data_IF_291465774954
#
_entry.id   IF_291465774954
#
_cell.length_a   1.000
_cell.length_b   1.000
_cell.length_c   1.000
_cell.angle_alpha   90.00
_cell.angle_beta   90.00
_cell.angle_gamma   90.00
#
_symmetry.space_group_name_H-M   'P 1'
#
loop_
_entity.id
_entity.type
_entity.pdbx_description
1 polymer ?
#
# COMPACT_ATOMS: atom_id res chain seq x y z
N UNK A 1 -22.65 -16.50 -6.43
CA UNK A 1 -21.10 -17.07 -6.14
C UNK A 1 -20.41 -17.09 -7.10
N UNK A 2 -21.05 -17.86 -8.14
CA UNK A 2 -19.96 -18.25 -9.39
C UNK A 2 -20.23 -17.17 -10.25
N UNK A 3 -20.81 -16.24 -10.86
CA UNK A 3 -21.05 -15.20 -11.51
C UNK A 3 -20.28 -14.02 -10.81
N UNK A 4 -19.46 -14.05 -9.43
CA UNK A 4 -18.88 -13.07 -8.60
C UNK A 4 -17.23 -13.62 -9.00
N UNK A 5 -17.39 -14.84 -9.02
CA UNK A 5 -15.68 -15.50 -9.48
C UNK A 5 -15.59 -14.97 -10.54
N UNK A 6 -16.58 -15.24 -11.49
CA UNK A 6 -16.51 -15.21 -13.39
C UNK A 6 -15.62 -13.73 -13.52
N UNK A 7 -16.77 -12.62 -13.18
CA UNK A 7 -16.61 -11.37 -12.72
C UNK A 7 -14.60 -10.84 -12.19
N UNK A 8 -14.54 -11.34 -11.12
CA UNK A 8 -12.99 -11.44 -10.68
C UNK A 8 -12.14 -12.12 -12.15
N UNK A 9 -12.15 -13.57 -12.16
CA UNK A 9 -11.25 -13.53 -13.19
C UNK A 9 -10.91 -12.96 -14.95
N UNK A 10 -12.33 -12.81 -14.89
CA UNK A 10 -12.39 -11.61 -16.22
C UNK A 10 -11.57 -10.04 -15.77
N UNK A 11 -12.28 -9.63 -14.77
CA UNK A 11 -11.14 -8.60 -14.69
C UNK A 11 -9.59 -8.83 -13.73
N UNK A 12 -8.94 -9.80 -13.54
CA UNK A 12 -7.50 -10.48 -12.89
C UNK A 12 -7.04 -10.68 -14.67
N UNK A 13 -7.76 -11.16 -15.68
CA UNK A 13 -7.50 -11.34 -17.56
C UNK A 13 -7.03 -9.97 -17.51
N UNK A 14 -7.53 -8.51 -17.27
CA UNK A 14 -7.00 -7.17 -17.97
C UNK A 14 -5.87 -6.78 -17.25
N UNK A 15 -5.41 -7.37 -16.25
CA UNK A 15 -3.92 -6.76 -15.55
C UNK A 15 -3.75 -7.86 -15.31
N UNK A 16 -2.77 -8.99 -15.70
CA UNK A 16 -2.13 -10.50 -15.40
C UNK A 16 -0.55 -10.03 -14.61
N UNK A 17 0.00 -8.39 -14.95
CA UNK A 17 0.99 -8.02 -14.38
C UNK A 17 0.86 -7.94 -12.96
N UNK A 18 -0.04 -7.59 -12.57
CA UNK A 18 -0.59 -7.17 -10.27
C UNK A 18 -0.03 -8.53 -9.68
N UNK A 19 -0.17 -9.64 -10.69
CA UNK A 19 0.59 -10.64 -9.95
C UNK A 19 1.94 -10.55 -9.45
N UNK A 20 2.70 -10.32 -10.62
CA UNK A 20 3.98 -9.92 -10.01
C UNK A 20 4.71 -9.22 -9.54
N UNK A 21 3.99 -8.20 -9.61
CA UNK A 21 3.36 -6.72 -9.31
C UNK A 21 3.52 -7.17 -7.58
N UNK A 22 2.24 -7.54 -6.86
CA UNK A 22 2.33 -7.84 -5.63
C UNK A 22 3.11 -8.90 -5.27
N UNK A 23 3.88 -9.62 -5.75
CA UNK A 23 4.99 -10.42 -5.47
C UNK A 23 6.26 -9.46 -5.32
N UNK A 24 6.70 -8.53 -5.80
CA UNK A 24 7.46 -8.00 -5.46
C UNK A 24 7.09 -7.08 -4.36
N UNK A 25 5.55 -6.74 -4.09
CA UNK A 25 5.22 -5.59 -3.33
C UNK A 25 5.53 -6.57 -2.07
N UNK A 26 5.24 -7.98 -1.61
CA UNK A 26 5.32 -8.70 -0.52
C UNK A 26 6.56 -9.08 -0.68
N UNK A 27 7.35 -8.92 -0.79
CA UNK A 27 8.28 -9.57 -1.04
C UNK A 27 9.67 -7.98 0.10
N UNK A 28 8.85 -7.00 0.25
CA UNK A 28 9.70 -5.67 0.36
C UNK A 28 10.47 -5.05 -0.79
N UNK A 29 10.17 -5.31 -2.16
CA UNK A 29 10.61 -4.80 -3.08
C UNK A 29 10.06 -3.69 -4.10
N UNK A 30 9.31 -3.09 -3.42
CA UNK A 30 8.96 -1.86 -3.84
C UNK A 30 10.25 -0.86 -3.81
N UNK A 31 9.94 0.35 -4.58
CA UNK A 31 11.02 1.28 -5.04
C UNK A 31 12.63 0.75 -4.87
N UNK A 32 12.42 -0.57 -5.18
CA UNK A 32 13.85 -1.23 -5.62
C UNK A 32 13.95 -1.88 -4.05
N UNK A 33 13.67 -2.17 -2.73
CA UNK A 33 13.77 -2.34 -1.16
C UNK A 33 13.75 -0.98 -0.68
N UNK A 34 13.88 -0.01 -0.75
CA UNK A 34 13.64 1.08 -0.71
C UNK A 34 12.70 1.53 0.40
N UNK A 35 12.74 1.00 1.99
CA UNK A 35 11.54 1.07 2.78
C UNK A 35 11.62 2.49 3.16
N UNK A 36 12.41 3.62 3.41
CA UNK A 36 11.85 5.18 3.46
C UNK A 36 10.75 5.70 2.20
N UNK A 37 11.39 5.27 1.19
CA UNK A 37 10.65 5.76 -0.11
C UNK A 37 8.74 4.91 0.19
N UNK A 38 8.92 3.74 0.74
CA UNK A 38 7.46 2.52 0.82
C UNK A 38 6.80 3.16 2.40
N UNK A 39 7.37 4.13 3.02
CA UNK A 39 7.00 4.40 4.38
C UNK A 39 6.65 6.08 3.83
N UNK A 40 7.15 6.23 3.15
CA UNK A 40 6.50 8.13 2.51
C UNK A 40 5.53 7.73 1.39
N UNK A 41 5.39 6.70 0.83
CA UNK A 41 4.12 6.74 0.12
C UNK A 41 2.79 6.09 0.83
N UNK A 42 3.09 5.19 1.96
CA UNK A 42 2.21 4.88 2.75
C UNK A 42 1.20 6.22 3.17
N UNK A 43 2.34 7.25 3.74
CA UNK A 43 1.83 8.03 3.95
C UNK A 43 1.31 9.23 3.59
N UNK A 44 1.41 9.19 2.15
CA UNK A 44 0.72 9.74 0.83
C UNK A 44 -0.63 9.36 0.64
N UNK A 45 -0.84 8.07 0.95
CA UNK A 45 -2.01 7.67 0.45
C UNK A 45 -2.99 7.99 1.32
N UNK A 46 -2.99 8.62 2.45
CA UNK A 46 -3.73 8.91 3.49
C UNK A 46 -4.42 10.48 3.19
N UNK A 47 -4.27 11.22 2.17
CA UNK A 47 -4.60 12.29 1.81
C UNK A 47 -5.49 12.55 0.68
N UNK A 48 -6.00 11.17 0.03
CA UNK A 48 -7.16 11.10 -0.90
C UNK A 48 -7.13 11.11 -2.50
N UNK A 49 -5.82 11.64 -3.02
CA UNK A 49 -5.20 12.24 -4.05
C UNK A 49 -4.94 10.94 -5.30
N UNK A 50 -4.80 10.97 -6.44
CA UNK A 50 -4.94 9.87 -7.32
C UNK A 50 -3.56 9.21 -7.23
N UNK A 51 -3.51 8.27 -7.13
CA UNK A 51 -2.57 7.27 -6.37
C UNK A 51 -1.55 7.24 -7.91
N UNK A 52 -1.72 6.96 -8.99
CA UNK A 52 -0.90 7.08 -9.77
C UNK A 52 -0.58 8.31 -10.89
N UNK A 53 -1.13 8.89 -10.44
CA UNK A 53 -1.03 10.40 -11.54
C UNK A 53 0.10 11.34 -10.19
N UNK A 54 -0.76 11.41 -8.83
CA UNK A 54 0.14 12.19 -7.93
C UNK A 54 1.51 11.64 -6.87
N UNK A 55 0.75 10.58 -6.64
CA UNK A 55 1.41 9.59 -5.19
C UNK A 55 2.87 8.95 -5.46
N UNK A 56 2.78 8.06 -6.47
CA UNK A 56 3.82 7.36 -7.41
C UNK A 56 4.44 8.50 -7.67
N UNK A 57 4.58 9.33 -8.21
CA UNK A 57 5.61 10.18 -9.24
C UNK A 57 5.80 11.17 -7.90
N UNK A 58 5.52 11.64 -7.23
CA UNK A 58 5.79 12.10 -5.95
C UNK A 58 6.81 11.62 -5.04
N UNK A 59 6.52 10.19 -5.12
CA UNK A 59 8.06 9.50 -4.25
C UNK A 59 8.54 8.30 -5.06
N UNK A 60 8.79 8.60 -6.35
CA UNK A 60 9.76 8.43 -7.54
C UNK A 60 10.68 9.84 -7.42
N UNK A 61 10.14 11.02 -7.36
CA UNK A 61 10.82 12.26 -6.96
C UNK A 61 11.54 12.37 -5.96
N UNK A 62 11.28 12.14 -4.60
CA UNK A 62 11.71 11.40 -3.39
C UNK A 62 13.00 10.48 -3.87
N UNK A 63 12.96 9.95 -4.50
CA UNK A 63 14.05 8.64 -4.37
C UNK A 63 15.19 9.17 -5.57
N UNK A 64 14.31 9.84 -6.56
CA UNK A 64 15.51 10.58 -8.02
C UNK A 64 16.28 11.78 -6.71
N UNK A 65 15.64 12.52 -5.32
CA UNK A 65 16.07 13.74 -5.53
C UNK A 65 17.28 12.98 -4.08
N UNK A 66 16.82 11.62 -3.46
CA UNK A 66 17.52 11.51 -2.09
C UNK A 66 18.56 10.59 -1.89
N UNK A 67 17.85 9.40 -3.50
CA UNK A 67 18.78 8.53 -3.74
C UNK A 67 18.47 7.02 -2.74
N UNK A 68 18.46 6.10 -2.83
CA UNK A 68 18.08 4.94 -1.88
C UNK A 68 19.15 5.04 -0.18
N UNK A 69 18.46 5.95 0.70
CA UNK A 69 18.59 6.09 1.59
C UNK A 69 18.00 5.04 2.86
N UNK A 70 18.28 4.68 3.86
CA UNK A 70 18.43 4.31 5.00
C UNK A 70 16.98 4.84 5.91
N UNK A 71 16.00 4.62 6.74
CA UNK A 71 15.45 5.22 7.49
C UNK A 71 15.81 5.85 8.53
N UNK A 72 16.95 5.36 8.66
CA UNK A 72 17.72 7.04 9.91
C UNK A 72 18.28 8.07 9.27
N UNK A 73 18.73 7.54 7.89
CA UNK A 73 18.98 8.93 6.94
C UNK A 73 17.92 9.85 6.56
N UNK A 74 16.90 9.31 6.12
CA UNK A 74 15.61 9.84 6.21
C UNK A 74 15.05 10.99 7.29
N UNK A 75 15.25 10.73 8.19
CA UNK A 75 14.78 11.21 9.13
C UNK A 75 15.74 12.31 9.43
N UNK A 76 16.82 12.10 9.29
CA UNK A 76 17.82 13.38 9.52
C UNK A 76 17.57 14.08 8.28
N UNK A 77 16.60 14.30 7.13
CA UNK A 77 16.40 15.17 6.13
C UNK A 77 15.68 16.26 6.95
N UNK A 78 16.02 17.81 6.09
CA UNK A 78 15.67 18.84 6.91
C UNK A 78 14.33 19.11 5.98
N UNK A 79 13.05 19.53 6.91
CA UNK A 79 11.77 19.16 6.34
C UNK A 79 11.81 20.38 5.16
N UNK A 80 12.39 21.74 5.15
CA UNK A 80 12.26 22.41 3.97
C UNK A 80 12.81 21.55 2.46
N UNK A 81 13.87 20.99 2.56
CA UNK A 81 13.51 20.11 1.80
C UNK A 81 13.12 18.94 1.15
N UNK A 82 12.33 18.01 2.35
CA UNK A 82 11.01 17.06 1.75
C UNK A 82 10.10 18.11 1.35
N UNK A 83 9.67 19.19 1.89
CA UNK A 83 8.70 20.55 1.67
C UNK A 83 8.67 20.57 -0.22
N UNK A 84 10.10 20.53 -0.82
CA UNK A 84 10.19 20.62 -2.41
C UNK A 84 9.51 19.70 -2.75
N UNK A 85 9.33 18.25 -2.78
CA UNK A 85 8.89 17.34 -3.17
C UNK A 85 7.46 17.06 -3.18
N UNK A 86 7.14 17.50 -1.60
CA UNK A 86 5.96 17.77 -1.62
C UNK A 86 4.86 18.39 -0.31
N UNK A 87 4.35 19.58 -0.53
CA UNK A 87 4.07 20.11 0.13
C UNK A 87 2.95 20.40 1.57
N UNK A 88 2.74 18.83 2.32
CA UNK A 88 1.87 18.27 3.27
C UNK A 88 2.96 18.42 4.50
N UNK A 89 2.80 19.07 5.35
CA UNK A 89 3.56 19.11 6.61
C UNK A 89 2.72 17.54 7.33
N UNK A 90 1.66 17.48 7.53
CA UNK A 90 1.26 16.09 8.34
C UNK A 90 1.59 14.55 7.51
N UNK A 91 1.59 14.80 6.60
CA UNK A 91 2.23 13.52 5.21
C UNK A 91 3.79 13.04 6.01
N UNK A 92 4.56 14.51 6.13
CA UNK A 92 6.03 14.07 6.54
C UNK A 92 6.01 13.65 7.67
N UNK A 93 5.05 14.34 8.67
CA UNK A 93 5.76 13.90 10.22
C UNK A 93 4.80 12.60 10.42
N UNK A 94 4.04 12.14 9.26
CA UNK A 94 3.13 10.72 9.35
C UNK A 94 4.26 9.92 9.56
N UNK A 95 5.25 10.31 8.27
CA UNK A 95 6.26 9.21 7.69
C UNK A 95 7.30 8.98 8.36
N UNK A 96 7.81 10.16 9.07
CA UNK A 96 8.83 10.13 10.18
C UNK A 96 8.63 9.78 11.35
N UNK A 97 7.34 9.60 11.89
CA UNK A 97 6.89 9.21 13.07
C UNK A 97 6.71 7.20 12.92
N UNK A 98 5.95 7.10 11.74
CA UNK A 98 6.29 5.62 10.95
C UNK A 98 7.95 5.11 11.16
N UNK A 99 8.82 5.41 10.58
CA UNK A 99 10.18 5.55 10.34
C UNK A 99 11.02 5.34 11.90
N UNK A 100 10.90 6.02 12.74
CA UNK A 100 11.01 6.08 13.82
C UNK A 100 11.07 5.17 14.68
N UNK A 101 9.35 4.79 14.69
CA UNK A 101 8.20 3.45 15.21
C UNK A 101 9.42 2.16 15.04
N UNK A 102 9.54 2.09 13.18
CA UNK A 102 10.18 0.74 12.64
C UNK A 102 11.41 0.28 13.03
N UNK A 103 12.61 1.33 13.50
CA UNK A 103 13.74 1.17 13.85
C UNK A 103 13.97 0.42 15.04
N UNK A 104 13.13 0.21 16.31
CA UNK A 104 13.31 -0.94 17.26
C UNK A 104 12.86 -2.45 16.83
N UNK A 105 12.59 -2.56 15.22
CA UNK A 105 12.03 -3.87 15.02
C UNK A 105 13.37 -5.09 14.47
N UNK A 106 14.37 -4.37 14.59
CA UNK A 106 15.67 -5.29 13.23
C UNK A 106 16.70 -4.31 13.32
N UNK A 107 17.94 -4.91 12.69
CA UNK A 107 19.25 -4.50 12.15
C UNK A 107 18.84 -3.76 11.09
N UNK A 108 18.36 -4.24 9.86
CA UNK A 108 18.13 -3.53 8.29
C UNK A 108 17.14 -2.98 8.02
N UNK A 109 16.76 -2.67 7.58
CA UNK A 109 15.44 -1.48 7.24
C UNK A 109 14.11 -2.28 6.46
N UNK A 110 14.60 -3.25 5.57
CA UNK A 110 13.98 -4.76 5.68
C UNK A 110 13.21 -5.70 6.02
N UNK A 111 14.50 -5.50 6.98
CA UNK A 111 14.02 -6.49 8.34
C UNK A 111 13.38 -5.77 9.29
N UNK A 112 13.34 -4.65 9.82
CA UNK A 112 12.64 -3.65 10.48
C UNK A 112 10.95 -3.76 10.16
N UNK A 113 10.98 -3.39 8.90
CA UNK A 113 9.20 -3.37 8.23
C UNK A 113 8.71 -4.75 8.08
N UNK A 114 9.70 -5.88 7.76
CA UNK A 114 8.89 -7.31 7.76
C UNK A 114 8.67 -7.87 9.13
N UNK A 115 9.52 -7.30 9.99
CA UNK A 115 9.49 -8.22 11.64
C UNK A 115 8.25 -7.71 12.32
N UNK A 116 8.37 -5.92 12.37
CA UNK A 116 7.26 -5.02 12.90
C UNK A 116 5.58 -5.80 12.18
N UNK A 117 5.73 -6.10 10.81
CA UNK A 117 4.32 -6.34 9.72
C UNK A 117 4.45 -7.99 10.08
N UNK A 118 4.87 -8.60 10.85
CA UNK A 118 4.71 -9.95 10.78
C UNK A 118 4.33 -10.13 12.33
N UNK A 119 4.63 -9.11 13.56
CA UNK A 119 4.20 -9.07 15.13
C UNK A 119 2.81 -8.31 14.71
N UNK A 120 2.40 -7.50 13.67
CA UNK A 120 1.51 -6.61 13.81
C UNK A 120 0.18 -7.44 13.35
N UNK A 121 -0.81 -6.88 14.10
CA UNK A 121 -2.37 -7.34 14.18
C UNK A 121 -3.16 -6.45 13.62
N UNK A 122 -4.03 -7.10 12.79
CA UNK A 122 -5.73 -6.31 12.28
C UNK A 122 -6.32 -6.46 13.46
N UNK A 123 -6.60 -6.97 14.54
CA UNK A 123 -7.26 -7.26 15.46
C UNK A 123 -6.76 -6.30 16.52
N UNK A 124 -7.01 -4.94 17.22
CA UNK A 124 -6.48 -4.31 18.33
C UNK A 124 -5.54 -3.01 17.32
N UNK A 125 -5.62 -2.93 15.80
CA UNK A 125 -4.27 -2.30 15.33
C UNK A 125 -4.12 -0.71 15.65
N UNK A 126 -5.63 -0.35 16.82
CA UNK A 126 -5.29 1.13 17.06
C UNK A 126 -3.88 0.82 18.47
N UNK A 127 -3.79 0.29 18.90
CA UNK A 127 -3.14 0.12 19.97
C UNK A 127 -1.52 -0.28 19.48
N UNK A 128 -1.37 -0.84 18.56
CA UNK A 128 -0.17 -1.05 17.55
C UNK A 128 0.61 0.07 17.89
N UNK A 129 1.85 0.10 17.70
CA UNK A 129 3.13 1.23 18.11
C UNK A 129 2.97 1.92 16.24
N UNK A 130 2.80 1.64 15.48
CA UNK A 130 2.29 2.10 14.02
C UNK A 130 0.84 2.65 13.98
N UNK A 131 0.15 1.53 14.16
CA UNK A 131 -1.34 1.98 14.43
C UNK A 131 -2.17 3.10 15.04
N UNK A 132 -1.02 3.64 16.44
CA UNK A 132 -1.56 4.63 17.16
C UNK A 132 -0.88 6.21 16.64
N UNK A 133 -0.21 5.65 15.58
CA UNK A 133 0.46 7.25 15.53
C UNK A 133 -0.62 8.03 14.80
N UNK A 134 -0.24 9.24 15.48
CA UNK A 134 -1.36 10.63 14.80
C UNK A 134 -1.20 11.08 13.35
N UNK A 135 -2.48 10.17 12.13
CA UNK A 135 -1.95 10.47 10.90
C UNK A 135 -1.87 9.12 10.46
N UNK A 136 -1.40 8.04 10.90
CA UNK A 136 -1.81 6.72 10.44
C UNK A 136 -3.66 6.16 10.59
N UNK A 137 -4.20 5.79 9.35
CA UNK A 137 -5.19 5.29 9.52
C UNK A 137 -4.71 4.02 9.18
N UNK A 138 -6.26 3.09 9.16
CA UNK A 138 -6.29 2.25 8.70
C UNK A 138 -5.93 1.39 7.23
N UNK A 139 -5.77 2.39 6.19
CA UNK A 139 -5.18 2.17 4.82
C UNK A 139 -3.68 2.29 5.30
N UNK A 140 -3.41 3.13 5.62
CA UNK A 140 -1.88 3.30 5.67
C UNK A 140 -1.20 2.51 6.38
N UNK A 141 -2.07 2.00 7.40
CA UNK A 141 -1.63 0.32 8.59
C UNK A 141 -1.45 -0.78 7.48
N UNK A 142 -2.76 -0.68 6.89
CA UNK A 142 -2.13 -2.27 6.16
C UNK A 142 -1.92 -2.13 4.58
N UNK A 143 -1.35 -1.01 4.40
CA UNK A 143 -0.32 -0.62 3.21
C UNK A 143 0.75 -0.98 3.45
N UNK A 144 1.27 -0.85 4.97
CA UNK A 144 2.48 -1.09 5.53
C UNK A 144 2.70 -2.59 5.53
N UNK A 145 1.77 -3.41 6.03
CA UNK A 145 1.52 -4.05 6.49
C UNK A 145 1.51 -5.34 5.20
N UNK A 146 0.88 -4.65 3.67
CA UNK A 146 1.42 -5.58 2.55
C UNK A 146 2.82 -5.59 2.08
N UNK A 147 3.50 -4.24 2.50
CA UNK A 147 4.83 -3.83 2.13
C UNK A 147 6.07 -4.69 2.81
N UNK A 148 5.39 -5.10 4.25
CA UNK A 148 6.22 -5.68 4.89
C UNK A 148 6.17 -7.08 4.84
N UNK A 149 4.96 -7.70 3.84
CA UNK A 149 5.36 -8.79 3.22
C UNK A 149 3.77 -9.50 3.76
N UNK A 150 2.67 -9.17 4.45
CA UNK A 150 1.45 -9.54 4.70
C UNK A 150 0.51 -9.41 3.40
N UNK A 151 -0.03 -10.95 3.36
CA UNK A 151 -0.90 -10.82 1.81
C UNK A 151 -2.75 -10.45 2.93
N UNK A 152 -3.15 -9.45 2.21
CA UNK A 152 -4.31 -8.40 2.91
C UNK A 152 -4.41 -7.55 2.22
N UNK A 153 -5.59 -6.49 2.12
CA UNK A 153 -6.17 -5.74 1.20
C UNK A 153 -6.25 -3.95 2.53
N UNK A 154 -5.57 -3.40 1.76
CA UNK A 154 -6.70 -2.10 2.04
C UNK A 154 -7.87 -1.73 1.40
N UNK A 155 -8.92 -1.11 2.71
CA UNK A 155 -9.99 -0.99 3.05
C UNK A 155 -10.18 0.62 1.94
N UNK A 156 -9.81 0.74 0.98
CA UNK A 156 -9.98 2.06 0.48
C UNK A 156 -11.47 2.53 -0.37
N UNK A 157 -11.59 3.24 -0.69
CA UNK A 157 -12.93 3.85 -1.54
C UNK A 157 -13.29 2.79 -2.78
N UNK A 158 -11.43 2.64 -3.87
CA UNK A 158 -12.00 2.74 -4.93
C UNK A 158 -12.39 0.60 -4.91
N UNK A 159 -11.62 0.57 -3.70
CA UNK A 159 -11.65 -1.34 -3.21
C UNK A 159 -13.24 -1.48 -2.96
N UNK A 160 -13.77 -0.77 -2.15
CA UNK A 160 -15.03 -1.21 -1.69
C UNK A 160 -15.78 -0.76 -2.81
N UNK A 161 -15.58 0.22 -3.82
CA UNK A 161 -16.68 0.83 -5.07
C UNK A 161 -16.52 -0.66 -5.85
N UNK A 162 -15.57 -1.43 -6.48
CA UNK A 162 -15.10 -2.09 -7.62
C UNK A 162 -15.95 -3.73 -6.71
N UNK A 163 -15.41 -3.76 -5.43
CA UNK A 163 -16.27 -4.92 -4.78
C UNK A 163 -17.81 -5.07 -4.62
N UNK A 164 -18.63 -4.00 -4.15
CA UNK A 164 -19.49 -3.83 -4.39
C UNK A 164 -20.09 -3.68 -6.08
N UNK A 165 -19.67 -3.12 -6.99
CA UNK A 165 -20.12 -3.41 -8.03
C UNK A 165 -19.87 -5.10 -8.56
N UNK A 166 -18.89 -6.05 -8.26
CA UNK A 166 -18.95 -7.64 -8.36
C UNK A 166 -19.90 -8.14 -7.45
N UNK A 167 -20.43 -7.99 -5.96
CA UNK A 167 -20.93 -8.50 -5.14
C UNK A 167 -22.18 -7.61 -4.88
N UNK A 168 -22.32 -6.59 -5.26
CA UNK A 168 -23.80 -6.00 -5.03
C UNK A 168 -23.97 -5.09 -3.32
N UNK A 169 -23.44 -5.82 -2.61
CA UNK A 169 -22.98 -5.20 -0.91
C UNK A 169 -21.37 -5.58 -0.76
N UNK A 170 -21.19 -4.97 0.14
CA UNK A 170 -20.05 -5.32 1.26
C UNK A 170 -20.10 -5.10 2.47
N UNK A 171 -18.95 -5.43 3.30
CA UNK A 171 -19.01 -4.56 4.92
C UNK A 171 -18.84 -3.24 5.02
N UNK A 172 -19.51 -2.68 5.26
CA UNK A 172 -19.70 -1.01 6.22
C UNK A 172 -17.91 -0.80 6.73
N UNK A 173 -17.83 -1.71 7.75
CA UNK A 173 -16.81 -1.11 8.92
C UNK A 173 -15.44 -2.12 7.74
N UNK A 174 -14.27 -1.10 8.14
CA UNK A 174 -12.96 -1.29 7.64
C UNK A 174 -12.78 -2.87 8.02
N UNK A 175 -12.57 -3.56 9.38
CA UNK A 175 -11.97 -4.47 10.03
C UNK A 175 -12.94 -5.68 9.19
N UNK A 176 -14.41 -5.53 9.15
CA UNK A 176 -15.59 -6.41 8.51
C UNK A 176 -14.54 -6.46 7.25
N UNK A 177 -14.71 -5.85 6.43
CA UNK A 177 -14.41 -5.79 4.89
C UNK A 177 -12.92 -6.36 4.75
N UNK A 178 -12.23 -6.39 5.33
CA UNK A 178 -10.85 -6.52 5.10
C UNK A 178 -10.75 -8.29 5.11
N UNK A 179 -11.37 -8.81 6.59
CA UNK A 179 -11.80 -10.30 6.59
C UNK A 179 -12.54 -10.71 5.77
N UNK A 180 -13.51 -10.27 5.10
CA UNK A 180 -14.50 -10.64 3.81
C UNK A 180 -13.63 -10.56 2.70
N UNK A 181 -12.73 -9.59 2.46
CA UNK A 181 -11.82 -9.68 1.08
C UNK A 181 -10.70 -10.95 1.53
N UNK A 182 -10.40 -11.10 2.53
CA UNK A 182 -9.69 -12.20 2.90
C UNK A 182 -10.45 -13.91 2.72
N UNK A 183 -11.59 -13.66 2.92
CA UNK A 183 -12.35 -14.55 3.26
C UNK A 183 -12.92 -15.49 1.48
N UNK A 184 -12.61 -14.22 0.15
CA UNK A 184 -13.13 -14.13 -0.75
C UNK A 184 -11.72 -15.02 -1.59
N UNK A 185 -10.50 -14.24 -1.18
CA UNK A 185 -9.25 -14.88 -1.53
C UNK A 185 -9.30 -16.31 -1.36
N UNK A 186 -9.17 -16.97 -0.26
CA UNK A 186 -9.41 -18.25 -0.22
C UNK A 186 -10.33 -19.43 -0.69
N UNK A 187 -11.61 -18.46 -1.74
CA UNK A 187 -12.27 -18.94 -2.17
C UNK A 187 -12.01 -18.65 -3.73
N UNK A 188 -10.94 -18.22 -4.14
CA UNK A 188 -10.54 -18.17 -5.28
C UNK A 188 -9.09 -18.35 -5.50
N UNK A 189 -8.42 -18.74 -6.65
CA UNK A 189 -6.82 -18.58 -6.80
C UNK A 189 -5.99 -17.36 -6.67
N UNK A 190 -6.43 -16.19 -5.89
CA UNK A 190 -6.06 -15.18 -5.69
C UNK A 190 -5.69 -14.71 -4.37
N UNK A 191 -4.27 -13.86 -4.36
CA UNK A 191 -4.26 -13.15 -2.88
C UNK A 191 -4.64 -12.39 -2.36
N UNK A 192 -4.86 -12.17 -1.86
CA UNK A 192 -5.47 -10.78 -0.82
C UNK A 192 -4.91 -9.48 -1.52
N UNK A 193 -4.02 -9.02 -1.54
CA UNK A 193 -2.82 -8.28 -1.73
C UNK A 193 -3.61 -7.96 -3.98
N UNK A 194 -3.93 -9.31 -4.29
CA UNK A 194 -4.05 -9.09 -6.08
C UNK A 194 -5.06 -8.68 -6.05
N UNK A 195 -5.99 -9.12 -5.60
CA UNK A 195 -7.32 -8.68 -5.47
C UNK A 195 -7.36 -6.83 -5.15
N UNK A 196 -6.67 -6.83 -4.06
CA UNK A 196 -6.82 -5.20 -3.78
C UNK A 196 -6.36 -4.80 -5.02
N UNK A 197 -4.98 -4.65 -5.46
CA UNK A 197 -4.52 -3.93 -6.54
C UNK A 197 -4.84 -3.98 -8.01
N UNK A 198 -5.36 -4.93 -8.34
CA UNK A 198 -6.93 -5.02 -9.18
C UNK A 198 -7.74 -4.39 -9.35
N UNK A 199 -8.37 -3.60 -8.54
CA UNK A 199 -9.64 -2.82 -7.89
C UNK A 199 -8.69 -1.55 -8.29
N UNK A 200 -7.58 -0.87 -8.29
CA UNK A 200 -7.15 0.45 -8.78
C UNK A 200 -6.78 0.35 -10.26
N UNK A 201 -6.62 -0.92 -11.01
CA UNK A 201 -6.30 -0.58 -12.37
C UNK A 201 -8.25 -0.33 -13.32
N UNK A 202 -9.06 -1.73 -12.79
CA UNK A 202 -9.86 -2.17 -13.65
C UNK A 202 -10.74 -1.28 -13.66
N UNK A 203 -10.99 0.00 -12.97
CA UNK A 203 -12.24 1.20 -13.47
C UNK A 203 -11.22 1.53 -14.82
N UNK A 204 -10.10 1.40 -14.79
CA UNK A 204 -9.61 2.36 -16.17
C UNK A 204 -9.67 1.56 -17.41
N UNK A 205 -9.49 2.77 -18.98
CA UNK A 205 -9.39 2.01 -19.58
C UNK A 205 -8.26 1.21 -20.15
N UNK A 206 -7.72 0.68 -20.80
CA UNK A 206 -6.73 0.02 -21.33
C UNK A 206 -5.46 0.59 -21.57
N UNK A 207 -5.63 1.47 -22.01
CA UNK A 207 -4.34 2.40 -22.86
C UNK A 207 -4.04 3.10 -20.96
N UNK A 208 -5.04 3.38 -20.24
CA UNK A 208 -4.51 4.46 -18.93
C UNK A 208 -3.97 3.17 -17.75
N UNK A 209 -4.71 1.32 -18.44
CA UNK A 209 -4.09 0.58 -17.34
C UNK A 209 -2.58 0.15 -17.95
N UNK A 210 -2.43 0.36 -19.34
CA UNK A 210 -0.87 0.06 -19.78
C UNK A 210 0.23 1.36 -19.36
N UNK A 211 -0.51 2.21 -19.62
CA UNK A 211 0.34 3.62 -18.72
C UNK A 211 0.92 3.39 -16.81
N UNK A 212 -0.37 2.67 -16.01
CA UNK A 212 -0.21 3.04 -14.34
C UNK A 212 1.00 1.60 -14.26
N UNK A 213 0.13 0.52 -14.94
CA UNK A 213 1.98 -0.61 -15.07
C UNK A 213 2.87 -0.07 -15.50
N UNK A 214 3.19 0.81 -16.46
CA UNK A 214 4.43 0.94 -16.20
C UNK A 214 4.82 1.85 -15.55
N UNK A 215 4.56 2.76 -14.84
CA UNK A 215 4.53 3.66 -13.08
C UNK A 215 4.79 2.80 -12.62
N UNK A 216 3.67 1.72 -12.01
CA UNK A 216 4.09 1.31 -11.03
C UNK A 216 5.45 -0.17 -10.79
N UNK A 217 6.14 -0.12 -12.70
CA UNK A 217 6.97 -1.26 -12.66
C UNK A 217 8.12 -0.49 -12.11
N UNK A 218 8.72 1.00 -11.90
CA UNK A 218 9.74 2.02 -11.82
C UNK A 218 9.44 2.16 -9.98
N UNK A 219 8.38 1.28 -9.73
CA UNK A 219 8.02 2.07 -8.25
C UNK A 219 8.33 0.52 -6.91
#
# INVERSE_FOLDING_TARGET
MKTAIAKINSYMERVPEVRRLCERCLRTERYDGNVAAMVVDASFVSIGLNYFNVIVPAVLRFKETFGDISLSEFLEIPEDKLFSIWKNRRSWRTARNVAEALLSFGKSDREMLRNWASESSLDGWKEDVIGRIKGVGINTYQYLRMMGGIDTVMPDKIVRKVFTEIFGSVPKKDIEFIKWVEDISKKTEYRSIELCWMTWFVQYDDLKIKKYLQIMEKA
#
